data_IF_193742480583
#
_entry.id   IF_193742480583
#
_cell.length_a   1.000
_cell.length_b   1.000
_cell.length_c   1.000
_cell.angle_alpha   90.00
_cell.angle_beta   90.00
_cell.angle_gamma   90.00
#
_symmetry.space_group_name_H-M   'P 1'
#
loop_
_entity.id
_entity.type
_entity.pdbx_description
1 polymer ?
#
# COMPACT_ATOMS: atom_id res chain seq x y z
N UNK A 1 24.78 -6.55 -4.07
CA UNK A 1 23.37 -6.28 -3.16
C UNK A 1 22.10 -6.04 -4.06
N UNK A 2 21.47 -7.29 -3.59
CA UNK A 2 19.72 -7.28 -4.14
C UNK A 2 18.67 -6.66 -3.62
N UNK A 3 18.83 -5.40 -4.28
CA UNK A 3 17.67 -3.96 -4.07
C UNK A 3 16.57 -4.60 -4.71
N UNK A 4 15.31 -4.89 -3.93
CA UNK A 4 14.07 -4.72 -4.27
C UNK A 4 12.71 -3.87 -4.03
N UNK A 5 12.05 -3.20 -5.06
CA UNK A 5 11.01 -2.36 -4.79
C UNK A 5 9.91 -3.40 -4.58
N UNK A 6 8.36 -2.74 -3.82
CA UNK A 6 7.43 -3.69 -4.56
C UNK A 6 6.51 -2.86 -3.68
N UNK A 7 5.05 -2.69 -4.67
CA UNK A 7 3.93 -2.15 -4.07
C UNK A 7 3.12 -2.62 -3.22
N UNK A 8 2.51 -2.36 -2.17
CA UNK A 8 1.95 -2.96 -1.41
C UNK A 8 0.44 -2.46 -1.27
N UNK A 9 -0.59 -3.03 -1.01
CA UNK A 9 -1.60 -2.61 -0.40
C UNK A 9 -2.39 -2.92 0.10
N UNK A 10 -2.53 -2.18 1.31
CA UNK A 10 -3.44 -1.95 2.82
C UNK A 10 -4.67 -2.11 2.79
N UNK A 11 -5.08 -2.47 3.63
CA UNK A 11 -6.72 -2.72 3.81
C UNK A 11 -6.51 -2.43 5.27
N UNK A 12 -7.41 -1.36 6.10
CA UNK A 12 -7.92 -0.90 7.64
C UNK A 12 -9.29 -2.12 7.50
N UNK A 13 -9.48 -3.07 8.16
CA UNK A 13 -10.26 -4.14 8.40
C UNK A 13 -10.92 -4.25 10.06
N UNK A 14 -11.86 -3.33 10.47
CA UNK A 14 -12.51 -3.26 11.94
C UNK A 14 -11.07 -2.84 12.53
N UNK A 15 -10.69 -2.06 12.32
CA UNK A 15 -9.28 -0.70 12.69
C UNK A 15 -8.13 -1.66 12.45
N UNK A 16 -7.96 -2.60 11.94
CA UNK A 16 -6.49 -3.39 12.04
C UNK A 16 -6.01 -3.43 10.82
N UNK A 17 -4.81 -3.05 9.94
CA UNK A 17 -4.12 -2.75 8.76
C UNK A 17 -3.66 -4.29 8.05
N UNK A 18 -4.33 -4.92 7.37
CA UNK A 18 -3.75 -6.03 6.55
C UNK A 18 -3.40 -5.69 5.38
N UNK A 19 -1.93 -6.33 4.94
CA UNK A 19 -1.53 -6.70 3.72
C UNK A 19 -2.61 -7.65 2.91
N UNK A 20 -3.00 -7.06 1.66
CA UNK A 20 -4.23 -7.40 0.64
C UNK A 20 -3.37 -7.89 -0.50
N UNK A 21 -2.64 -7.10 -0.90
CA UNK A 21 -1.55 -7.64 -2.37
C UNK A 21 -0.30 -7.07 -2.20
N UNK A 22 0.83 -7.48 -2.83
CA UNK A 22 1.90 -7.09 -3.37
C UNK A 22 2.24 -7.53 -4.58
N UNK A 23 2.90 -6.02 -5.47
CA UNK A 23 3.22 -6.07 -7.05
C UNK A 23 4.18 -5.10 -7.49
N UNK A 24 4.76 -5.65 -8.28
CA UNK A 24 6.33 -5.01 -8.65
C UNK A 24 5.97 -3.84 -9.25
N UNK A 25 4.50 -3.50 -9.93
CA UNK A 25 4.23 -2.51 -11.27
C UNK A 25 3.20 -1.71 -10.10
N UNK A 26 3.42 0.00 -9.87
CA UNK A 26 2.49 0.69 -9.07
C UNK A 26 1.52 0.45 -9.93
N UNK A 27 1.07 0.56 -11.42
CA UNK A 27 -0.13 0.78 -11.93
C UNK A 27 -0.65 -0.20 -11.30
N UNK A 28 -0.32 -1.40 -11.43
CA UNK A 28 -1.62 -2.47 -10.97
C UNK A 28 -1.80 -2.60 -9.53
N UNK A 29 -0.98 -1.98 -8.80
CA UNK A 29 -0.79 -1.51 -7.66
C UNK A 29 -1.85 -0.35 -7.58
N UNK A 30 -1.75 0.39 -8.16
CA UNK A 30 -3.29 1.51 -8.06
C UNK A 30 -4.40 0.99 -8.33
N UNK A 31 -4.56 0.26 -9.79
CA UNK A 31 -5.97 0.04 -10.43
C UNK A 31 -6.06 -0.89 -9.29
N UNK A 32 -5.60 -1.89 -8.22
CA UNK A 32 -6.20 -2.58 -7.35
C UNK A 32 -6.68 -1.84 -5.88
N UNK A 33 -5.83 -0.90 -6.05
CA UNK A 33 -6.28 0.10 -4.57
C UNK A 33 -7.70 0.79 -5.16
N UNK A 34 -7.76 0.89 -6.27
CA UNK A 34 -9.05 1.94 -6.82
C UNK A 34 -10.07 1.38 -6.43
N UNK A 35 -10.20 0.11 -6.22
CA UNK A 35 -11.63 -0.43 -6.57
C UNK A 35 -12.29 -1.49 -5.56
N UNK A 36 -12.05 -0.52 -4.57
CA UNK A 36 -12.67 -1.07 -2.59
C UNK A 36 -13.23 -0.23 -2.40
N UNK A 37 -13.96 -0.90 -1.55
CA UNK A 37 -15.06 0.39 -0.40
C UNK A 37 -14.39 0.27 1.06
N UNK A 38 -13.26 -0.17 1.18
CA UNK A 38 -12.95 -0.26 2.37
C UNK A 38 -11.58 1.05 2.94
N UNK A 39 -10.98 1.76 3.62
CA UNK A 39 -9.60 2.43 4.15
C UNK A 39 -8.63 1.33 3.84
N UNK A 40 -8.07 1.79 2.60
CA UNK A 40 -6.56 1.36 1.97
C UNK A 40 -5.78 2.43 2.17
N UNK A 41 -4.58 1.85 2.18
CA UNK A 41 -3.26 2.21 1.44
C UNK A 41 -2.55 1.77 0.70
N UNK A 42 -1.49 2.81 -0.37
CA UNK A 42 -0.86 2.01 -1.00
C UNK A 42 0.50 2.51 -0.44
N UNK A 43 1.01 1.74 -0.35
CA UNK A 43 2.81 1.25 0.46
C UNK A 43 3.89 1.30 -0.42
N UNK A 44 4.54 1.80 -0.76
CA UNK A 44 6.17 1.59 -1.57
C UNK A 44 7.04 1.54 -0.47
N UNK A 45 6.91 -0.16 -0.74
CA UNK A 45 8.40 -0.68 0.07
C UNK A 45 9.49 -1.01 -0.57
N UNK A 46 10.95 -0.92 0.01
CA UNK A 46 12.07 -1.30 -0.44
C UNK A 46 12.67 -2.29 0.66
N UNK A 47 13.28 -3.01 -0.13
CA UNK A 47 14.15 -4.19 0.76
C UNK A 47 15.26 -4.01 0.00
N UNK A 48 15.95 -4.46 1.16
CA UNK A 48 17.47 -4.70 0.83
C UNK A 48 17.96 -5.81 1.35
N UNK A 49 18.26 -7.16 0.79
CA UNK A 49 18.66 -8.17 1.76
C UNK A 49 18.19 -8.66 2.69
N UNK A 50 17.33 -8.81 1.99
CA UNK A 50 15.40 -9.66 2.68
C UNK A 50 15.04 -8.46 4.24
N UNK A 51 15.97 -7.41 4.23
CA UNK A 51 15.29 -6.38 5.21
C UNK A 51 14.54 -5.45 4.73
N UNK A 52 13.21 -5.14 4.98
CA UNK A 52 12.46 -3.47 5.26
C UNK A 52 13.66 -2.47 5.28
N UNK A 53 13.68 -1.45 4.35
CA UNK A 53 14.55 -0.22 4.43
C UNK A 53 14.06 1.34 4.26
N UNK A 54 13.02 0.74 3.60
CA UNK A 54 12.04 2.02 3.33
C UNK A 54 10.82 1.85 2.87
N UNK A 55 9.92 2.47 3.61
CA UNK A 55 8.53 2.36 3.39
C UNK A 55 7.71 3.78 3.44
N UNK A 56 6.82 4.13 2.69
CA UNK A 56 5.97 5.00 1.80
C UNK A 56 4.70 5.62 1.94
N UNK A 57 3.85 5.89 2.05
CA UNK A 57 2.45 5.65 1.90
C UNK A 57 2.55 6.83 0.65
N UNK A 58 2.23 6.49 -0.44
CA UNK A 58 2.25 7.06 -2.01
C UNK A 58 0.58 7.66 -1.57
N UNK A 59 -0.31 6.71 -1.45
CA UNK A 59 -1.63 6.71 -1.22
C UNK A 59 -2.40 6.30 -0.24
N UNK A 60 -3.58 7.31 0.40
CA UNK A 60 -4.68 6.87 1.26
C UNK A 60 -5.59 6.69 0.83
N UNK A 61 -6.92 6.11 0.60
CA UNK A 61 -8.53 6.15 0.48
C UNK A 61 -9.37 5.78 1.16
N UNK A 62 -10.68 6.40 1.81
CA UNK A 62 -11.14 5.40 2.95
C UNK A 62 -11.68 6.37 4.17
N UNK A 63 -10.37 7.36 4.14
CA UNK A 63 -10.68 8.44 5.39
C UNK A 63 -11.85 9.14 4.71
N UNK A 64 -13.00 8.82 5.76
CA UNK A 64 -14.23 10.03 5.60
C UNK A 64 -13.88 11.63 4.87
N UNK A 65 -14.46 11.78 3.92
CA UNK A 65 -13.86 13.21 4.09
C UNK A 65 -14.42 14.10 4.68
N UNK A 66 -13.11 14.57 5.38
CA UNK A 66 -13.35 15.85 6.25
C UNK A 66 -13.83 17.13 5.51
N UNK A 67 -15.13 17.57 5.25
CA UNK A 67 -15.29 18.38 4.74
C UNK A 67 -14.53 19.86 5.59
N UNK A 68 -14.42 20.96 4.89
CA UNK A 68 -13.92 21.91 5.12
C UNK A 68 -14.35 22.81 5.97
#
# INVERSE_FOLDING_TARGET
>A
MARFEQYEVWASTKGQWGLVASFQDVDVASAVFKNRTYRQRLVHAVYEDGKLIHQDVIAEVGGTREEP
#
